data_IF_798271783601
#
_entry.id   IF_798271783601
#
_cell.length_a   1.000
_cell.length_b   1.000
_cell.length_c   1.000
_cell.angle_alpha   90.00
_cell.angle_beta   90.00
_cell.angle_gamma   90.00
#
_symmetry.space_group_name_H-M   'P 1'
#
loop_
_entity.id
_entity.type
_entity.pdbx_description
1 polymer ?
#
# COMPACT_ATOMS: atom_id res chain seq x y z
N UNK A 1 -55.50 34.78 11.65
CA UNK A 1 -54.50 36.19 11.11
C UNK A 1 -53.67 36.41 10.19
N UNK A 2 -54.46 36.01 8.40
CA UNK A 2 -53.83 37.49 7.85
C UNK A 2 -52.73 37.56 7.79
N UNK A 3 -52.39 37.06 6.15
CA UNK A 3 -52.07 38.20 4.76
C UNK A 3 -50.81 37.82 4.63
N UNK A 4 -50.47 38.37 3.97
CA UNK A 4 -50.62 38.82 2.17
C UNK A 4 -49.96 38.52 1.20
N UNK A 5 -50.00 38.30 0.08
CA UNK A 5 -49.89 37.63 -1.36
C UNK A 5 -49.35 39.50 -1.75
N UNK A 6 -48.18 39.23 -2.70
CA UNK A 6 -48.37 39.91 -3.87
C UNK A 6 -47.92 39.11 -4.86
N UNK A 7 -48.19 38.89 -5.88
CA UNK A 7 -47.87 38.23 -7.49
C UNK A 7 -47.79 40.04 -7.92
N UNK A 8 -46.77 39.90 -9.29
CA UNK A 8 -46.52 40.99 -10.18
C UNK A 8 -46.63 39.81 -11.52
N UNK A 9 -47.24 40.09 -12.76
CA UNK A 9 -47.39 39.65 -13.70
C UNK A 9 -46.95 41.04 -15.17
N UNK A 10 -46.31 40.26 -15.95
CA UNK A 10 -45.91 41.52 -16.87
C UNK A 10 -45.53 41.27 -17.95
N UNK A 11 -45.79 40.36 -18.49
CA UNK A 11 -45.43 40.69 -20.60
C UNK A 11 -45.99 41.80 -21.35
N UNK A 12 -46.07 41.86 -22.58
CA UNK A 12 -44.81 41.65 -23.08
C UNK A 12 -44.36 42.92 -23.97
N UNK A 13 -43.43 42.39 -24.97
CA UNK A 13 -42.99 43.90 -26.11
C UNK A 13 -41.72 43.33 -26.99
N UNK A 14 -41.71 42.92 -28.20
CA UNK A 14 -41.28 43.07 -29.02
C UNK A 14 -41.05 43.71 -29.77
N UNK A 15 -40.66 44.23 -31.37
CA UNK A 15 -39.21 43.27 -31.44
C UNK A 15 -38.65 44.75 -32.12
N UNK A 16 -37.21 44.72 -32.56
CA UNK A 16 -36.10 45.92 -32.99
C UNK A 16 -35.28 45.02 -34.01
N UNK A 17 -35.15 44.76 -35.38
CA UNK A 17 -34.08 44.86 -36.25
C UNK A 17 -33.27 45.69 -35.70
N UNK A 18 -31.56 44.96 -35.99
CA UNK A 18 -30.79 45.54 -36.59
C UNK A 18 -29.57 44.68 -37.64
N UNK A 19 -29.40 44.81 -38.02
CA UNK A 19 -28.28 43.94 -39.48
C UNK A 19 -26.98 44.86 -39.39
N UNK A 20 -26.14 44.04 -38.81
CA UNK A 20 -24.62 44.48 -38.60
C UNK A 20 -23.81 43.68 -39.58
N UNK A 21 -23.54 43.76 -40.44
CA UNK A 21 -22.31 43.51 -41.64
C UNK A 21 -21.50 42.46 -41.69
N UNK A 22 -21.84 40.90 -42.29
CA UNK A 22 -20.66 40.19 -42.53
C UNK A 22 -18.91 40.84 -43.44
N UNK A 23 -18.13 41.10 -42.68
CA UNK A 23 -16.92 41.32 -43.36
C UNK A 23 -16.35 40.01 -44.35
N UNK A 24 -16.29 40.19 -45.91
CA UNK A 24 -15.77 38.83 -46.57
C UNK A 24 -14.11 38.49 -45.96
N UNK A 25 -14.11 37.17 -46.02
CA UNK A 25 -12.91 36.79 -46.34
C UNK A 25 -11.96 37.01 -47.73
N UNK A 26 -11.06 37.02 -47.36
CA UNK A 26 -9.91 37.82 -48.60
C UNK A 26 -9.21 35.84 -48.75
N UNK A 27 -9.79 35.31 -49.76
CA UNK A 27 -9.54 34.02 -50.59
C UNK A 27 -7.63 34.73 -51.70
N UNK A 28 -6.33 34.51 -51.11
CA UNK A 28 -5.50 34.89 -52.12
C UNK A 28 -4.77 33.41 -52.91
N UNK A 29 -5.06 33.96 -53.74
CA UNK A 29 -5.17 32.58 -55.33
C UNK A 29 -3.23 32.76 -55.50
N UNK A 30 -3.00 31.84 -55.65
CA UNK A 30 -1.33 31.11 -55.78
C UNK A 30 -1.17 31.82 -57.17
N UNK A 31 0.41 32.68 -57.20
CA UNK A 31 0.47 33.24 -58.69
C UNK A 31 1.52 32.03 -59.04
N UNK A 32 1.29 31.94 -60.66
CA UNK A 32 2.32 31.49 -61.36
C UNK A 32 2.92 32.45 -62.18
N UNK A 33 4.34 32.31 -61.88
CA UNK A 33 5.26 33.11 -62.46
C UNK A 33 6.41 32.49 -63.10
N UNK A 34 6.87 32.13 -64.49
CA UNK A 34 8.02 32.39 -65.32
C UNK A 34 9.17 31.95 -65.19
N UNK A 35 9.07 30.80 -65.57
CA UNK A 35 10.31 30.32 -66.33
C UNK A 35 11.77 31.50 -67.09
N UNK A 36 13.18 30.85 -66.27
CA UNK A 36 13.82 31.84 -67.05
C UNK A 36 15.29 30.91 -67.18
N UNK A 37 15.20 30.79 -68.50
CA UNK A 37 16.66 29.62 -68.57
C UNK A 37 17.84 30.57 -68.44
N UNK A 38 18.83 30.34 -67.64
CA UNK A 38 20.28 31.13 -67.97
C UNK A 38 21.38 30.78 -66.55
N UNK A 39 22.39 30.20 -67.63
CA UNK A 39 23.84 29.88 -66.93
C UNK A 39 24.06 28.74 -66.73
N UNK A 40 24.42 27.98 -66.86
CA UNK A 40 25.87 26.57 -66.57
C UNK A 40 26.76 27.50 -66.13
N UNK A 41 27.38 27.37 -65.21
CA UNK A 41 28.90 27.78 -64.91
C UNK A 41 28.94 25.94 -63.92
N UNK A 42 30.18 25.67 -64.95
CA UNK A 42 30.92 24.17 -64.32
C UNK A 42 32.00 25.12 -63.10
N UNK A 43 31.74 24.53 -61.79
CA UNK A 43 32.75 25.00 -60.35
C UNK A 43 32.55 23.95 -59.36
N UNK A 44 33.75 23.80 -59.36
CA UNK A 44 34.97 23.13 -58.49
C UNK A 44 33.97 21.93 -57.53
N UNK A 45 34.44 20.59 -57.70
CA UNK A 45 34.45 19.68 -57.03
C UNK A 45 35.64 20.08 -55.53
N UNK A 46 34.45 20.29 -54.65
CA UNK A 46 35.46 20.59 -53.62
C UNK A 46 34.83 19.14 -52.79
N UNK A 47 36.05 18.03 -52.36
CA UNK A 47 36.53 17.09 -51.30
C UNK A 47 35.41 17.10 -50.23
N UNK A 48 33.92 16.85 -49.66
CA UNK A 48 33.51 16.92 -48.82
C UNK A 48 33.74 16.11 -47.72
N UNK A 49 34.08 16.44 -46.47
CA UNK A 49 34.68 16.36 -45.57
C UNK A 49 33.23 15.26 -45.11
N UNK A 50 33.51 13.50 -45.19
CA UNK A 50 32.76 12.85 -44.94
C UNK A 50 32.88 12.84 -42.99
N UNK A 51 32.20 13.72 -42.64
CA UNK A 51 32.15 13.47 -41.10
C UNK A 51 31.20 12.02 -40.64
N UNK A 52 32.55 11.65 -40.44
CA UNK A 52 32.08 10.60 -40.02
C UNK A 52 30.89 10.59 -38.13
N UNK A 53 30.19 10.49 -38.32
CA UNK A 53 29.18 10.94 -36.84
C UNK A 53 30.12 9.62 -36.06
N UNK A 54 30.95 9.67 -35.75
CA UNK A 54 31.53 8.46 -34.52
C UNK A 54 30.35 8.41 -33.23
N UNK A 55 29.80 8.27 -33.32
CA UNK A 55 29.17 7.81 -31.74
C UNK A 55 30.29 7.54 -31.08
N UNK A 56 30.29 8.55 -29.90
CA UNK A 56 30.94 8.56 -28.87
C UNK A 56 30.01 7.70 -27.74
N UNK A 57 30.91 6.54 -27.58
CA UNK A 57 30.21 5.94 -26.22
C UNK A 57 30.05 6.88 -25.39
N UNK A 58 28.33 7.12 -24.89
CA UNK A 58 27.87 7.93 -23.78
C UNK A 58 28.87 7.02 -22.52
N UNK A 59 29.89 7.83 -22.00
CA UNK A 59 30.93 7.66 -20.94
C UNK A 59 29.74 6.93 -19.95
N UNK A 60 30.08 6.05 -19.11
CA UNK A 60 29.48 5.61 -18.09
C UNK A 60 28.95 7.33 -16.88
N UNK A 61 29.68 8.05 -16.86
CA UNK A 61 29.30 8.95 -16.23
C UNK A 61 28.29 9.48 -16.75
N UNK A 62 27.99 9.63 -18.30
CA UNK A 62 26.70 10.13 -18.56
C UNK A 62 25.60 8.99 -17.90
N UNK A 63 25.47 7.88 -17.87
CA UNK A 63 24.65 7.32 -17.26
C UNK A 63 24.42 7.11 -15.76
N UNK A 64 25.93 7.54 -15.16
CA UNK A 64 25.70 8.12 -13.37
C UNK A 64 24.84 9.28 -13.47
N UNK A 65 25.08 10.48 -14.01
CA UNK A 65 24.14 11.57 -14.05
C UNK A 65 22.72 11.73 -14.41
N UNK A 66 22.36 10.50 -15.62
CA UNK A 66 21.04 10.11 -15.49
C UNK A 66 20.41 9.25 -14.48
N UNK A 67 21.34 8.76 -13.53
CA UNK A 67 20.95 8.14 -12.53
C UNK A 67 20.79 9.47 -11.32
N UNK A 68 21.12 10.46 -11.38
CA UNK A 68 21.29 11.76 -10.21
C UNK A 68 19.65 12.31 -11.01
N UNK A 69 19.41 12.00 -11.85
CA UNK A 69 17.99 12.54 -12.24
C UNK A 69 16.69 11.98 -11.68
N UNK A 70 17.23 10.15 -10.93
CA UNK A 70 16.49 9.46 -10.62
C UNK A 70 15.73 9.85 -9.33
N UNK A 71 17.20 9.91 -8.51
CA UNK A 71 17.35 10.84 -7.27
C UNK A 71 16.50 11.76 -7.34
N UNK A 72 16.46 12.55 -7.88
CA UNK A 72 15.32 14.12 -7.50
C UNK A 72 13.85 13.59 -7.27
N UNK A 73 13.50 12.71 -8.23
CA UNK A 73 12.12 12.29 -8.55
C UNK A 73 11.38 11.67 -7.50
N UNK A 74 12.43 11.54 -6.39
CA UNK A 74 11.85 10.14 -5.44
C UNK A 74 11.00 11.63 -4.21
N UNK A 75 10.64 10.60 -3.39
CA UNK A 75 9.67 11.17 -2.35
C UNK A 75 10.55 10.92 -1.15
N UNK A 76 11.78 11.71 -0.57
CA UNK A 76 12.65 11.57 0.04
C UNK A 76 11.52 11.62 1.79
N UNK A 77 10.76 12.51 2.36
CA UNK A 77 10.18 12.28 3.24
C UNK A 77 9.33 10.73 3.24
N UNK A 78 9.38 10.53 2.62
CA UNK A 78 8.32 8.79 2.71
C UNK A 78 9.13 7.70 2.68
N UNK A 79 10.73 8.07 2.15
CA UNK A 79 11.92 6.67 2.17
C UNK A 79 12.20 6.91 3.86
N UNK A 80 12.29 8.20 4.14
CA UNK A 80 13.19 8.36 5.40
C UNK A 80 12.33 8.60 6.70
N UNK A 81 10.99 8.45 6.57
CA UNK A 81 10.23 7.86 7.02
C UNK A 81 9.74 5.90 7.26
N UNK A 82 9.87 5.29 6.17
CA UNK A 82 10.36 4.19 5.96
C UNK A 82 11.57 3.18 6.91
N UNK A 83 12.64 4.34 6.42
CA UNK A 83 14.05 4.04 6.76
C UNK A 83 13.63 3.98 8.13
N UNK A 84 13.35 5.14 8.95
CA UNK A 84 13.21 5.32 10.78
C UNK A 84 12.65 4.64 11.34
N UNK A 85 10.86 4.22 10.41
CA UNK A 85 10.32 2.79 11.07
C UNK A 85 10.99 1.49 11.14
N UNK A 86 11.67 1.22 10.11
CA UNK A 86 12.49 0.09 10.15
C UNK A 86 14.04 -0.26 10.59
N UNK A 87 14.86 0.98 11.09
CA UNK A 87 15.26 1.39 11.97
C UNK A 87 15.58 1.22 13.10
N UNK A 88 14.24 1.79 13.96
CA UNK A 88 13.67 1.50 15.46
C UNK A 88 13.25 0.11 14.97
N UNK A 89 12.32 -0.38 14.77
CA UNK A 89 11.84 -1.97 14.53
C UNK A 89 12.76 -2.52 14.74
N UNK A 90 14.28 -2.49 13.92
CA UNK A 90 15.64 -3.51 13.81
C UNK A 90 16.14 -3.80 15.34
N UNK A 91 15.92 -2.61 16.07
CA UNK A 91 16.21 -1.97 17.28
C UNK A 91 15.79 -2.79 18.70
N UNK A 92 13.97 -2.68 18.60
CA UNK A 92 12.81 -2.65 19.05
C UNK A 92 12.99 -4.68 19.19
N UNK A 93 13.05 -5.16 17.71
CA UNK A 93 13.43 -6.36 17.76
C UNK A 93 14.65 -6.98 18.21
N UNK A 94 15.87 -6.62 18.08
CA UNK A 94 16.67 -7.12 18.82
C UNK A 94 16.83 -7.00 20.41
N UNK A 95 16.44 -5.92 20.89
CA UNK A 95 15.83 -5.86 22.22
C UNK A 95 14.96 -6.78 22.88
N UNK A 96 13.89 -7.18 21.97
CA UNK A 96 12.67 -8.14 22.64
C UNK A 96 13.05 -9.95 22.44
N UNK A 97 14.05 -9.80 21.65
CA UNK A 97 14.84 -10.90 21.47
C UNK A 97 16.26 -11.47 22.26
N UNK A 98 17.11 -11.28 22.25
CA UNK A 98 18.20 -10.95 22.94
C UNK A 98 18.24 -11.74 24.39
N UNK A 99 17.71 -11.36 25.31
CA UNK A 99 17.55 -12.39 26.71
C UNK A 99 16.63 -13.50 26.67
N UNK A 100 16.01 -13.75 25.69
CA UNK A 100 15.17 -14.93 25.30
C UNK A 100 16.36 -16.18 25.05
N UNK A 101 17.20 -15.14 24.08
CA UNK A 101 17.93 -16.22 23.08
C UNK A 101 18.90 -16.45 23.97
N UNK A 102 19.65 -15.81 24.65
CA UNK A 102 20.84 -15.49 25.70
C UNK A 102 20.25 -16.96 26.64
N UNK A 103 19.58 -16.63 27.32
CA UNK A 103 19.20 -18.15 28.37
C UNK A 103 18.93 -19.24 27.53
N UNK A 104 18.78 -19.16 26.64
CA UNK A 104 18.56 -20.57 25.53
C UNK A 104 19.92 -20.87 25.11
N UNK A 105 20.71 -20.85 25.26
CA UNK A 105 22.21 -20.68 24.68
C UNK A 105 22.43 -20.46 23.46
N UNK A 106 21.52 -19.44 22.69
CA UNK A 106 21.29 -19.15 21.58
C UNK A 106 22.46 -17.53 21.15
N UNK A 107 22.73 -17.76 20.29
CA UNK A 107 23.16 -16.21 19.82
C UNK A 107 22.13 -14.50 19.70
N UNK A 108 22.47 -14.15 20.83
CA UNK A 108 21.74 -12.54 21.06
C UNK A 108 21.06 -11.92 19.79
N UNK A 109 22.38 -12.03 18.88
CA UNK A 109 21.78 -11.08 17.85
C UNK A 109 21.38 -12.02 16.17
N UNK A 110 20.83 -13.27 16.74
CA UNK A 110 19.99 -13.48 15.46
C UNK A 110 19.23 -13.07 14.60
N UNK A 111 18.18 -13.04 15.94
CA UNK A 111 17.20 -11.63 14.83
C UNK A 111 17.23 -10.86 14.39
N UNK A 112 18.50 -9.70 14.87
CA UNK A 112 18.92 -8.61 14.67
C UNK A 112 19.78 -8.68 13.00
N UNK A 113 20.51 -10.20 12.83
CA UNK A 113 21.33 -10.38 11.60
C UNK A 113 20.00 -10.69 11.13
N UNK A 114 18.97 -11.52 10.84
CA UNK A 114 17.55 -11.51 9.87
C UNK A 114 17.26 -10.60 9.31
N UNK A 115 16.94 -9.67 10.47
CA UNK A 115 16.31 -8.34 10.54
C UNK A 115 16.66 -7.39 9.77
N UNK A 116 18.14 -7.25 9.80
CA UNK A 116 19.26 -6.27 8.96
C UNK A 116 18.83 -6.93 7.29
N UNK A 117 19.01 -8.03 7.03
CA UNK A 117 18.75 -8.88 6.07
C UNK A 117 17.65 -8.57 5.18
N UNK A 118 16.65 -8.38 6.29
CA UNK A 118 15.08 -8.34 5.08
C UNK A 118 15.00 -6.94 5.20
N UNK A 119 15.82 -5.98 5.56
CA UNK A 119 15.87 -4.56 5.47
C UNK A 119 16.41 -4.74 4.46
N UNK A 120 17.64 -4.82 4.19
CA UNK A 120 18.63 -4.67 2.98
C UNK A 120 17.88 -5.35 2.11
N UNK A 121 17.28 -6.60 1.75
CA UNK A 121 16.49 -7.14 0.81
C UNK A 121 15.77 -6.67 0.40
N UNK A 122 14.71 -6.07 1.29
CA UNK A 122 13.39 -4.89 1.27
C UNK A 122 13.90 -3.12 0.38
N UNK A 123 14.90 -2.92 0.68
CA UNK A 123 15.54 -1.85 0.13
C UNK A 123 15.73 -1.79 -1.43
N UNK A 124 16.00 -2.75 -1.47
CA UNK A 124 16.67 -3.68 -3.27
C UNK A 124 15.44 -3.64 -3.90
N UNK A 125 14.42 -4.66 -3.25
CA UNK A 125 12.97 -4.44 -4.12
C UNK A 125 12.40 -3.44 -4.50
N UNK A 126 12.71 -2.27 -2.99
CA UNK A 126 12.27 -1.12 -2.87
C UNK A 126 12.59 -0.63 -4.57
N UNK A 127 13.98 -0.33 -4.49
CA UNK A 127 14.64 0.25 -5.33
C UNK A 127 14.48 -0.44 -7.12
N UNK A 128 14.40 -1.64 -6.79
CA UNK A 128 13.95 -2.35 -8.39
C UNK A 128 12.29 -2.11 -8.77
N UNK A 129 11.40 -1.95 -7.81
CA UNK A 129 10.06 -1.71 -8.16
C UNK A 129 10.12 -0.10 -8.31
N UNK A 130 10.39 0.86 -7.70
CA UNK A 130 10.25 1.76 -8.15
C UNK A 130 11.15 2.21 -9.57
N UNK A 131 12.22 1.78 -9.27
CA UNK A 131 12.77 1.67 -11.10
C UNK A 131 12.26 1.59 -12.22
N UNK A 132 11.42 0.86 -12.27
CA UNK A 132 9.93 0.30 -13.16
C UNK A 132 9.32 1.13 -13.84
N UNK A 133 9.20 1.17 -14.87
CA UNK A 133 8.00 1.94 -16.00
C UNK A 133 6.91 1.75 -15.03
N UNK A 134 5.82 2.77 -14.78
CA UNK A 134 4.58 3.06 -14.25
C UNK A 134 3.51 1.87 -14.89
N UNK A 135 4.00 2.28 -16.80
CA UNK A 135 3.19 1.33 -17.50
C UNK A 135 3.87 -0.02 -17.37
N UNK A 136 4.48 -0.80 -16.60
CA UNK A 136 4.72 -2.33 -16.86
C UNK A 136 4.09 -2.47 -15.37
N UNK A 137 3.80 -2.05 -14.09
CA UNK A 137 3.32 -1.88 -12.75
C UNK A 137 1.43 -2.54 -13.22
N UNK A 138 0.79 -2.27 -14.74
CA UNK A 138 -0.26 -1.98 -15.07
C UNK A 138 -0.57 -4.02 -16.15
N UNK A 139 1.10 -3.31 -16.79
CA UNK A 139 0.88 -4.90 -17.42
C UNK A 139 1.36 -6.52 -16.86
N UNK A 140 2.14 -6.00 -15.42
CA UNK A 140 2.11 -7.50 -14.44
C UNK A 140 1.52 -7.53 -13.39
N UNK A 141 0.63 -6.34 -13.72
CA UNK A 141 -0.48 -6.45 -12.18
C UNK A 141 -1.40 -8.15 -12.25
N UNK A 142 -1.93 -8.51 -13.45
CA UNK A 142 -2.35 -9.64 -13.84
C UNK A 142 -1.61 -11.34 -13.55
N UNK A 143 -0.11 -10.96 -14.18
CA UNK A 143 0.87 -11.97 -13.74
C UNK A 143 1.44 -12.06 -12.24
N UNK A 144 1.37 -11.06 -11.34
CA UNK A 144 1.73 -10.82 -10.07
C UNK A 144 0.78 -11.25 -9.42
N UNK A 145 -0.76 -11.19 -9.61
CA UNK A 145 -2.50 -11.45 -9.06
C UNK A 145 -2.38 -13.29 -9.31
N UNK A 146 -1.87 -13.53 -10.26
CA UNK A 146 -1.74 -15.38 -10.48
C UNK A 146 -0.62 -15.99 -9.94
N UNK A 147 0.58 -15.04 -9.69
CA UNK A 147 1.40 -15.83 -8.76
C UNK A 147 1.12 -15.95 -7.66
N UNK A 148 0.63 -14.77 -7.14
CA UNK A 148 -0.02 -14.90 -5.57
C UNK A 148 -0.97 -15.52 -5.31
N UNK A 149 -1.92 -15.91 -5.90
CA UNK A 149 -3.53 -16.54 -6.12
C UNK A 149 -2.68 -17.96 -6.34
N UNK A 150 -1.60 -18.43 -6.92
CA UNK A 150 -0.77 -19.97 -7.12
C UNK A 150 -0.31 -20.25 -5.48
N UNK A 151 0.76 -18.78 -5.38
CA UNK A 151 1.12 -18.75 -4.17
C UNK A 151 0.07 -19.61 -2.79
N UNK A 152 -1.08 -18.62 -2.83
CA UNK A 152 -2.05 -18.82 -1.85
C UNK A 152 -2.60 -20.51 -1.75
N UNK A 153 -3.31 -21.14 -3.03
CA UNK A 153 -3.60 -22.51 -3.46
C UNK A 153 -2.28 -23.74 -2.80
N UNK A 154 -0.83 -22.95 -2.97
CA UNK A 154 0.48 -24.07 -2.91
C UNK A 154 0.59 -24.40 -0.94
N UNK A 155 -0.12 -22.90 -0.30
CA UNK A 155 -0.14 -22.77 0.87
C UNK A 155 -0.89 -23.91 1.53
N UNK A 156 -2.33 -24.11 0.86
CA UNK A 156 -3.52 -24.99 1.11
C UNK A 156 -2.70 -26.39 0.97
N UNK A 157 -1.80 -26.68 0.19
CA UNK A 157 -1.19 -28.03 -0.37
C UNK A 157 -0.04 -28.86 1.13
N UNK A 158 0.18 -30.03 1.08
CA UNK A 158 0.75 -30.33 2.32
C UNK A 158 2.59 -29.62 2.23
N UNK A 159 2.38 -28.28 1.42
CA UNK A 159 3.78 -27.46 1.59
C UNK A 159 3.64 -26.79 2.78
N UNK A 160 2.63 -26.26 2.76
CA UNK A 160 2.34 -25.40 3.73
C UNK A 160 2.36 -25.51 4.91
N UNK A 161 2.24 -24.69 6.35
CA UNK A 161 3.09 -25.39 7.29
C UNK A 161 1.65 -24.41 7.87
N UNK A 162 1.31 -24.83 9.51
CA UNK A 162 0.86 -24.35 10.41
C UNK A 162 1.48 -23.71 11.39
N UNK A 163 0.96 -22.29 11.75
CA UNK A 163 1.83 -21.47 12.36
C UNK A 163 0.39 -20.93 13.31
N UNK A 164 0.47 -20.84 14.66
CA UNK A 164 -0.55 -20.41 15.46
C UNK A 164 -1.92 -20.64 14.87
N UNK A 165 -2.24 -21.82 14.27
CA UNK A 165 -4.05 -22.19 13.98
C UNK A 165 -3.94 -21.59 12.64
N UNK A 166 -2.75 -20.95 11.91
CA UNK A 166 -3.50 -20.35 10.99
C UNK A 166 -2.68 -21.20 9.87
N UNK A 167 -2.92 -21.78 8.58
CA UNK A 167 -1.56 -22.72 7.21
C UNK A 167 -1.54 -21.90 6.38
N UNK A 168 -0.33 -20.89 6.18
CA UNK A 168 -0.37 -19.68 5.73
C UNK A 168 0.94 -19.35 5.41
N UNK A 169 1.83 -19.70 5.78
CA UNK A 169 3.58 -20.32 6.14
C UNK A 169 3.77 -21.54 4.73
N UNK A 170 4.97 -20.82 3.94
CA UNK A 170 5.78 -21.92 3.09
C UNK A 170 7.24 -22.00 3.76
N UNK A 171 7.57 -23.20 4.50
CA UNK A 171 9.26 -23.63 4.79
C UNK A 171 9.80 -22.90 3.75
N UNK A 172 10.54 -22.02 3.70
CA UNK A 172 11.82 -22.11 2.29
C UNK A 172 13.62 -22.66 2.77
N UNK A 173 14.45 -23.35 1.93
CA UNK A 173 15.61 -23.51 2.83
C UNK A 173 16.47 -22.09 3.69
N UNK A 174 17.23 -23.00 4.52
CA UNK A 174 17.85 -21.72 5.28
C UNK A 174 17.37 -20.85 6.57
N UNK A 175 15.40 -21.98 6.72
CA UNK A 175 14.79 -21.04 8.14
C UNK A 175 14.01 -19.88 7.63
N UNK A 176 14.19 -19.73 6.39
CA UNK A 176 13.21 -18.89 6.14
C UNK A 176 11.75 -19.27 6.00
N UNK A 177 11.06 -17.98 6.10
CA UNK A 177 9.61 -18.75 5.55
C UNK A 177 8.68 -17.28 4.87
N UNK A 178 8.35 -18.14 3.91
CA UNK A 178 7.31 -17.04 3.14
C UNK A 178 5.91 -17.03 3.10
N UNK A 179 5.10 -16.12 3.58
CA UNK A 179 4.00 -15.66 4.14
C UNK A 179 3.47 -14.94 2.45
N UNK A 180 2.48 -15.80 1.51
CA UNK A 180 2.49 -15.50 -0.36
C UNK A 180 0.45 -14.69 0.41
N UNK A 181 -0.01 -14.47 1.55
CA UNK A 181 -1.08 -13.42 1.63
C UNK A 181 -0.32 -12.13 1.39
N UNK A 182 1.24 -11.88 2.20
CA UNK A 182 1.49 -10.35 2.27
C UNK A 182 1.66 -10.02 1.07
N UNK A 183 1.98 -10.74 0.06
CA UNK A 183 2.12 -10.44 -1.32
C UNK A 183 0.76 -10.19 -1.81
N UNK A 184 -0.15 -11.10 -1.77
CA UNK A 184 -1.36 -10.79 -2.31
C UNK A 184 -1.84 -9.88 -1.89
N UNK A 185 -1.70 -9.11 -0.68
CA UNK A 185 -2.22 -7.99 -0.46
C UNK A 185 -2.03 -6.53 -1.51
N UNK A 186 -0.45 -6.93 -2.21
CA UNK A 186 -0.10 -5.54 -3.15
C UNK A 186 -0.40 -5.97 -4.44
N UNK A 187 -0.74 -7.47 -4.75
CA UNK A 187 -1.42 -7.71 -6.33
C UNK A 187 -2.77 -7.17 -6.55
N UNK A 188 -3.45 -7.93 -5.46
CA UNK A 188 -4.97 -7.47 -5.41
C UNK A 188 -5.06 -5.77 -5.60
N UNK A 189 -4.51 -4.96 -4.74
CA UNK A 189 -4.53 -3.30 -5.08
C UNK A 189 -3.97 -3.32 -6.51
N UNK A 190 -3.37 -3.97 -6.88
CA UNK A 190 -2.94 -3.59 -8.69
C UNK A 190 -4.03 -3.63 -9.39
N UNK A 191 -4.36 -4.77 -9.05
CA UNK A 191 -5.50 -5.89 -10.41
C UNK A 191 -6.75 -5.07 -9.95
N UNK A 192 -7.16 -4.64 -8.71
CA UNK A 192 -8.21 -3.72 -8.50
C UNK A 192 -8.45 -2.44 -8.89
N UNK A 193 -6.93 -2.08 -9.04
CA UNK A 193 -6.93 -0.55 -9.66
C UNK A 193 -6.63 -0.87 -11.52
N UNK A 194 -6.20 -1.40 -11.63
CA UNK A 194 -6.39 -1.85 -13.06
C UNK A 194 -7.94 -1.82 -13.51
N UNK A 195 -8.81 -2.66 -12.72
CA UNK A 195 -10.32 -3.22 -13.00
C UNK A 195 -11.02 -1.75 -13.09
N UNK A 196 -10.87 -1.08 -12.10
CA UNK A 196 -11.44 0.15 -11.70
C UNK A 196 -11.18 1.44 -12.80
N UNK A 197 -9.98 1.21 -12.90
CA UNK A 197 -9.24 2.42 -13.69
C UNK A 197 -9.64 2.20 -14.97
N UNK A 198 -9.90 1.03 -15.87
CA UNK A 198 -10.20 1.04 -17.69
C UNK A 198 -11.63 1.54 -17.71
N UNK A 199 -12.06 3.23 -17.63
CA UNK A 199 -13.10 3.93 -18.16
C UNK A 199 -12.82 3.97 -19.60
N UNK A 200 -14.17 3.42 -20.42
CA UNK A 200 -14.24 3.68 -21.51
C UNK A 200 -14.84 4.94 -21.90
N UNK A 201 -14.46 5.28 -23.14
CA UNK A 201 -14.31 6.66 -23.73
C UNK A 201 -15.99 7.35 -23.67
N UNK A 202 -16.31 8.42 -22.70
CA UNK A 202 -17.23 8.81 -21.88
C UNK A 202 -17.64 9.06 -20.89
N UNK A 203 -16.77 7.47 -20.32
CA UNK A 203 -17.79 7.34 -19.17
C UNK A 203 -17.04 8.26 -17.74
N UNK A 204 -17.49 8.89 -16.79
CA UNK A 204 -16.78 9.25 -15.74
C UNK A 204 -16.55 8.56 -14.54
N UNK A 205 -17.44 7.39 -14.14
CA UNK A 205 -17.39 6.21 -13.59
C UNK A 205 -17.43 5.09 -13.69
N UNK A 206 -16.97 4.11 -12.81
CA UNK A 206 -16.80 2.47 -13.45
C UNK A 206 -18.53 2.45 -13.51
N UNK A 207 -18.63 1.19 -14.25
CA UNK A 207 -20.28 0.32 -14.73
C UNK A 207 -19.93 -0.41 -13.57
N UNK A 208 -21.42 -0.83 -13.30
CA UNK A 208 -21.79 -2.40 -12.51
C UNK A 208 -20.94 -3.44 -12.97
N UNK A 209 -20.84 -3.50 -14.21
CA UNK A 209 -19.74 -4.77 -14.65
C UNK A 209 -18.31 -4.49 -14.24
N UNK A 210 -17.70 -3.11 -14.21
CA UNK A 210 -16.39 -3.32 -13.67
C UNK A 210 -16.37 -3.33 -12.10
N UNK A 211 -17.55 -3.20 -11.56
CA UNK A 211 -17.41 -3.72 -9.83
C UNK A 211 -17.38 -4.92 -10.35
N UNK A 212 -18.40 -5.68 -10.48
CA UNK A 212 -18.68 -6.77 -10.46
C UNK A 212 -17.17 -7.85 -11.01
N UNK A 213 -16.52 -7.37 -12.00
CA UNK A 213 -15.24 -7.76 -12.34
C UNK A 213 -14.67 -7.65 -11.07
N UNK A 214 -14.36 -6.40 -10.42
CA UNK A 214 -13.02 -6.23 -9.21
C UNK A 214 -13.83 -7.19 -8.11
N UNK A 215 -14.99 -7.41 -7.41
CA UNK A 215 -15.39 -8.33 -7.30
C UNK A 215 -14.82 -9.63 -7.01
N UNK A 216 -15.64 -10.09 -8.57
CA UNK A 216 -15.17 -11.03 -8.69
C UNK A 216 -13.62 -11.97 -8.36
N UNK A 217 -12.55 -10.94 -8.92
CA UNK A 217 -11.24 -10.71 -8.68
C UNK A 217 -10.70 -10.73 -7.51
N UNK A 218 -11.41 -10.10 -6.45
CA UNK A 218 -11.33 -10.11 -4.87
C UNK A 218 -11.35 -11.47 -4.23
N UNK A 219 -12.80 -12.00 -5.16
CA UNK A 219 -13.49 -12.68 -4.26
C UNK A 219 -12.36 -14.42 -4.74
N UNK A 220 -11.48 -14.53 -5.14
CA UNK A 220 -10.46 -15.93 -5.37
C UNK A 220 -9.37 -15.41 -4.31
N UNK A 221 -8.53 -14.28 -3.94
CA UNK A 221 -7.27 -14.35 -3.02
C UNK A 221 -8.49 -14.55 -1.53
N UNK A 222 -9.39 -13.92 -1.43
CA UNK A 222 -10.45 -13.58 -0.31
C UNK A 222 -11.11 -15.71 -0.14
N UNK A 223 -11.06 -16.27 -0.87
CA UNK A 223 -11.70 -17.26 -0.53
C UNK A 223 -10.23 -17.96 -0.13
N UNK A 224 -9.48 -18.05 -0.87
CA UNK A 224 -7.99 -18.76 -0.26
C UNK A 224 -7.71 -18.26 0.96
N UNK A 225 -7.92 -17.10 1.68
CA UNK A 225 -7.54 -16.59 2.80
C UNK A 225 -8.44 -17.00 3.63
N UNK A 226 -9.31 -17.39 3.63
CA UNK A 226 -10.95 -18.05 4.37
C UNK A 226 -10.31 -19.74 4.31
N UNK A 227 -9.59 -20.39 3.19
CA UNK A 227 -9.84 -21.67 3.68
C UNK A 227 -8.58 -21.68 4.58
N UNK A 228 -7.57 -20.59 4.73
CA UNK A 228 -6.19 -20.90 5.54
C UNK A 228 -6.41 -20.35 7.05
N UNK A 229 -7.68 -19.99 7.47
CA UNK A 229 -8.60 -19.34 8.17
C UNK A 229 -7.75 -17.93 8.92
N UNK A 230 -6.59 -17.24 8.16
CA UNK A 230 -6.40 -16.08 8.80
C UNK A 230 -6.97 -14.67 8.86
N UNK A 231 -7.67 -14.79 9.83
CA UNK A 231 -9.12 -13.67 9.94
C UNK A 231 -8.60 -12.46 9.71
N UNK A 232 -7.08 -11.83 10.44
CA UNK A 232 -6.48 -10.62 9.92
C UNK A 232 -6.22 -10.33 9.09
N UNK A 233 -5.51 -11.14 8.27
CA UNK A 233 -5.27 -10.71 6.26
C UNK A 233 -6.54 -10.98 5.65
N UNK A 234 -7.60 -11.55 5.92
CA UNK A 234 -9.04 -10.90 5.78
C UNK A 234 -9.54 -9.87 5.83
N UNK A 235 -9.68 -9.35 7.02
CA UNK A 235 -10.13 -8.32 7.33
C UNK A 235 -9.88 -7.13 6.71
N UNK A 236 -8.55 -7.04 6.62
CA UNK A 236 -7.59 -6.11 5.97
C UNK A 236 -7.56 -6.03 4.43
N UNK A 237 -7.77 -7.23 3.71
CA UNK A 237 -8.05 -7.24 2.11
C UNK A 237 -9.78 -6.99 2.35
N UNK A 238 -10.49 -7.20 2.50
CA UNK A 238 -11.90 -6.53 2.48
C UNK A 238 -11.74 -5.62 2.42
N UNK A 239 -11.67 -4.41 3.78
CA UNK A 239 -11.65 -3.04 3.90
C UNK A 239 -11.01 -2.55 2.52
N UNK A 240 -9.33 -3.12 2.21
CA UNK A 240 -8.50 -2.67 1.26
C UNK A 240 -9.48 -2.45 0.07
N UNK A 241 -10.45 -3.75 -0.30
CA UNK A 241 -11.05 -4.00 -1.47
C UNK A 241 -12.32 -2.86 -1.14
N UNK A 242 -13.33 -2.66 -0.12
CA UNK A 242 -13.97 -2.36 0.19
C UNK A 242 -13.66 -0.70 -0.21
N UNK A 243 -12.77 -0.12 0.26
CA UNK A 243 -12.10 1.07 0.12
C UNK A 243 -11.72 2.10 -0.88
N UNK A 244 -11.29 0.67 -1.78
CA UNK A 244 -10.90 1.12 -3.47
C UNK A 244 -11.70 1.20 -4.31
N UNK A 245 -13.04 0.84 -3.96
CA UNK A 245 -14.30 0.62 -4.74
C UNK A 245 -14.88 2.12 -4.23
N UNK A 246 -15.32 2.69 -2.71
CA UNK A 246 -15.58 3.43 -2.73
C UNK A 246 -14.53 4.41 -2.73
N UNK A 247 -13.64 4.97 -3.09
CA UNK A 247 -12.97 5.55 -4.14
C UNK A 247 -12.48 5.60 -5.69
N UNK A 248 -13.32 4.60 -6.16
CA UNK A 248 -13.33 4.49 -7.62
C UNK A 248 -14.28 5.50 -8.12
N UNK A 249 -15.23 6.09 -7.14
CA UNK A 249 -16.21 6.89 -7.68
C UNK A 249 -17.85 6.34 -7.98
N UNK A 250 -17.60 5.41 -7.43
CA UNK A 250 -19.34 4.30 -7.83
C UNK A 250 -20.20 5.05 -7.14
N UNK A 251 -21.28 4.67 -7.38
CA UNK A 251 -23.19 5.28 -6.88
C UNK A 251 -22.42 4.97 -5.77
N UNK A 252 -22.84 5.78 -4.54
CA UNK A 252 -23.21 5.01 -2.87
C UNK A 252 -24.35 3.97 -3.18
N UNK A 253 -25.36 3.97 -3.59
CA UNK A 253 -26.07 2.60 -3.85
C UNK A 253 -25.77 1.11 -3.80
N UNK A 254 -24.21 1.17 -4.54
CA UNK A 254 -23.74 -0.19 -4.89
C UNK A 254 -22.90 -0.15 -3.35
N UNK A 255 -22.26 0.93 -2.88
CA UNK A 255 -21.29 1.06 -1.38
C UNK A 255 -22.58 0.21 -0.42
N UNK A 256 -23.10 1.04 0.11
CA UNK A 256 -24.50 0.84 0.52
C UNK A 256 -24.88 -0.89 0.49
N UNK A 257 -25.40 -1.21 -0.64
CA UNK A 257 -25.25 -2.72 -1.21
C UNK A 257 -24.69 -3.53 -0.39
N UNK A 258 -23.26 -3.50 -0.91
CA UNK A 258 -21.82 -4.12 -0.29
C UNK A 258 -21.36 -4.12 0.92
N UNK A 259 -21.73 -3.01 1.66
CA UNK A 259 -21.69 -2.91 3.40
C UNK A 259 -22.92 -3.57 4.09
N UNK A 260 -24.14 -3.86 3.23
CA UNK A 260 -25.29 -4.64 3.91
C UNK A 260 -24.63 -6.26 3.60
N UNK A 261 -24.32 -6.36 2.41
CA UNK A 261 -23.98 -7.83 1.85
C UNK A 261 -22.46 -8.57 2.90
N UNK A 262 -21.57 -7.69 2.98
CA UNK A 262 -20.51 -7.74 4.10
C UNK A 262 -21.09 -8.14 5.91
N UNK A 263 -22.38 -6.95 6.20
CA UNK A 263 -23.04 -6.91 7.76
C UNK A 263 -23.33 -8.29 7.59
N UNK A 264 -24.27 -8.10 6.29
CA UNK A 264 -24.94 -10.11 6.43
C UNK A 264 -24.29 -11.00 6.32
N UNK A 265 -22.98 -11.16 5.83
CA UNK A 265 -22.21 -12.21 5.31
C UNK A 265 -21.92 -12.52 7.01
N UNK A 266 -20.99 -11.42 7.80
CA UNK A 266 -20.68 -11.49 9.39
C UNK A 266 -21.61 -12.38 9.85
N UNK A 267 -22.97 -11.54 10.07
CA UNK A 267 -24.37 -12.20 10.67
C UNK A 267 -24.31 -13.56 10.50
N UNK A 268 -24.62 -13.98 9.78
CA UNK A 268 -24.84 -14.92 8.93
C UNK A 268 -23.79 -16.08 9.88
N UNK A 269 -21.55 -15.47 9.36
CA UNK A 269 -21.08 -16.73 9.86
C UNK A 269 -21.11 -16.47 11.40
N UNK A 270 -21.51 -15.64 12.18
CA UNK A 270 -21.44 -15.75 13.85
C UNK A 270 -22.82 -16.73 14.07
N UNK A 271 -24.03 -16.40 13.17
CA UNK A 271 -25.30 -16.90 13.34
C UNK A 271 -25.14 -18.82 13.46
N UNK A 272 -24.46 -19.36 12.51
CA UNK A 272 -24.46 -20.53 11.90
C UNK A 272 -22.78 -21.05 12.56
N UNK A 273 -22.30 -20.58 13.78
CA UNK A 273 -21.54 -20.81 13.90
C UNK A 273 -19.88 -21.16 13.11
N UNK A 274 -19.69 -20.71 12.02
CA UNK A 274 -18.70 -21.35 11.34
C UNK A 274 -17.28 -20.74 11.43
N UNK A 275 -17.45 -20.00 12.30
CA UNK A 275 -15.79 -19.39 13.09
C UNK A 275 -15.40 -20.56 13.76
N UNK A 276 -13.86 -20.75 13.73
CA UNK A 276 -13.33 -21.58 14.23
C UNK A 276 -13.39 -21.29 16.00
N UNK A 277 -13.09 -22.71 16.58
CA UNK A 277 -12.77 -22.01 18.28
C UNK A 277 -11.39 -21.22 18.69
N UNK A 278 -10.64 -21.05 17.68
CA UNK A 278 -9.82 -20.19 18.48
C UNK A 278 -9.88 -18.94 17.63
N UNK A 279 -10.71 -18.59 16.63
CA UNK A 279 -11.64 -17.04 16.21
C UNK A 279 -12.37 -17.00 17.19
N UNK A 280 -13.29 -17.51 17.36
CA UNK A 280 -14.46 -16.98 18.63
C UNK A 280 -13.44 -16.67 20.11
N UNK A 281 -12.53 -17.69 20.67
CA UNK A 281 -11.94 -17.01 21.74
C UNK A 281 -11.01 -15.63 21.70
N UNK A 282 -10.22 -15.58 20.39
CA UNK A 282 -10.23 -14.00 20.19
C UNK A 282 -10.98 -13.03 20.29
N UNK A 283 -12.18 -12.77 20.00
CA UNK A 283 -12.98 -12.30 19.76
C UNK A 283 -13.80 -12.08 21.34
N UNK A 284 -13.92 -13.23 22.41
CA UNK A 284 -14.28 -13.48 23.41
C UNK A 284 -13.14 -12.64 24.04
N UNK A 285 -11.88 -13.11 24.09
CA UNK A 285 -11.09 -12.70 24.90
C UNK A 285 -10.88 -11.03 24.62
N UNK A 286 -11.22 -10.33 23.63
CA UNK A 286 -11.25 -8.60 23.80
C UNK A 286 -12.49 -8.12 24.38
N UNK A 287 -13.48 -8.84 24.55
CA UNK A 287 -14.81 -8.41 25.25
C UNK A 287 -14.39 -8.83 26.81
N UNK A 288 -13.51 -9.57 27.02
CA UNK A 288 -13.70 -9.90 28.19
C UNK A 288 -12.14 -10.74 28.38
N UNK A 289 -11.35 -10.19 28.80
CA UNK A 289 -9.56 -10.50 28.72
C UNK A 289 -9.97 -11.89 29.88
N UNK A 290 -10.17 -11.92 31.21
CA UNK A 290 -10.29 -12.55 31.94
C UNK A 290 -10.49 -14.22 31.31
N UNK A 291 -11.23 -14.28 30.30
CA UNK A 291 -12.17 -15.32 29.79
C UNK A 291 -11.23 -15.90 29.53
N UNK A 292 -9.66 -16.08 29.42
CA UNK A 292 -8.85 -16.76 28.56
C UNK A 292 -7.53 -16.24 28.98
N UNK A 293 -7.09 -16.79 30.72
CA UNK A 293 -6.39 -16.27 31.35
C UNK A 293 -4.75 -16.75 30.49
N UNK A 294 -4.68 -17.88 29.86
CA UNK A 294 -3.56 -18.48 28.80
C UNK A 294 -3.26 -17.94 27.79
N UNK A 295 -3.93 -17.95 27.22
CA UNK A 295 -4.28 -17.95 25.47
C UNK A 295 -4.14 -16.02 25.45
N UNK A 296 -4.73 -15.63 24.12
CA UNK A 296 -5.10 -14.07 23.29
C UNK A 296 -5.27 -13.02 24.61
N UNK A 297 -5.76 -13.65 25.35
CA UNK A 297 -6.48 -12.51 26.27
C UNK A 297 -5.11 -12.22 27.32
N UNK A 298 -4.46 -13.44 27.94
CA UNK A 298 -2.89 -12.72 28.85
C UNK A 298 -2.28 -12.17 28.05
N UNK A 299 -1.72 -12.37 27.00
CA UNK A 299 -0.67 -11.64 25.78
C UNK A 299 -1.61 -10.22 25.88
N UNK A 300 -2.62 -10.36 25.54
CA UNK A 300 -3.08 -8.74 25.27
C UNK A 300 -3.31 -7.69 26.79
N UNK A 301 -3.45 -8.51 28.17
CA UNK A 301 -3.27 -8.20 29.18
C UNK A 301 -1.77 -7.71 29.90
N UNK A 302 -0.51 -8.55 29.43
CA UNK A 302 0.33 -8.13 29.47
C UNK A 302 0.93 -6.98 28.75
N UNK A 303 0.77 -7.10 27.13
CA UNK A 303 1.16 -5.84 26.69
C UNK A 303 1.02 -4.80 26.87
N UNK A 304 -0.60 -4.14 27.58
CA UNK A 304 -0.72 -3.18 28.64
C UNK A 304 -0.18 -3.13 29.37
N UNK A 305 0.36 -3.62 30.90
CA UNK A 305 1.17 -3.54 31.48
C UNK A 305 2.42 -3.16 31.33
N UNK A 306 2.89 -3.51 30.02
CA UNK A 306 4.19 -3.30 29.33
C UNK A 306 4.14 -1.79 29.09
N UNK A 307 2.81 -1.76 28.19
CA UNK A 307 3.40 -0.07 27.87
C UNK A 307 2.93 0.95 28.97
N UNK A 308 2.37 0.54 29.80
CA UNK A 308 1.67 1.15 31.47
C UNK A 308 3.34 1.29 31.87
N UNK A 309 4.03 0.39 32.34
CA UNK A 309 5.08 0.56 32.83
C UNK A 309 6.13 1.02 32.81
N UNK A 310 6.32 1.67 31.15
CA UNK A 310 7.45 2.71 30.30
C UNK A 310 7.12 3.97 30.78
N UNK A 311 6.15 4.66 31.30
CA UNK A 311 5.64 5.74 31.62
C UNK A 311 5.76 6.94 30.30
N UNK A 312 6.67 7.70 30.61
CA UNK A 312 7.22 9.16 29.64
C UNK A 312 8.16 8.61 28.93
N UNK A 313 9.40 8.39 29.45
CA UNK A 313 10.35 8.20 28.58
C UNK A 313 11.29 6.36 28.59
N UNK A 314 10.13 5.64 29.14
CA UNK A 314 10.66 4.14 28.57
C UNK A 314 12.02 3.82 30.21
N UNK A 315 11.56 2.69 30.06
CA UNK A 315 12.47 2.23 31.30
C UNK A 315 13.61 2.00 30.30
N UNK A 316 14.36 2.25 29.27
CA UNK A 316 15.83 2.71 28.30
C UNK A 316 15.74 1.08 27.61
N UNK A 317 16.55 1.46 26.39
CA UNK A 317 16.16 0.36 25.41
C UNK A 317 17.35 -1.08 26.29
N UNK A 318 16.72 -2.41 25.77
CA UNK A 318 17.14 -3.47 26.62
C UNK A 318 17.19 -3.64 28.17
N UNK A 319 16.33 -2.48 28.85
CA UNK A 319 15.94 -2.53 30.28
C UNK A 319 14.47 -2.48 30.41
N UNK A 320 13.57 -3.17 29.71
CA UNK A 320 12.42 -3.12 29.75
C UNK A 320 11.95 -4.36 30.69
N UNK A 321 11.34 -4.74 32.15
CA UNK A 321 11.32 -5.92 32.57
C UNK A 321 10.76 -6.79 31.88
N UNK A 322 9.70 -6.44 31.40
CA UNK A 322 8.51 -7.81 31.16
C UNK A 322 9.08 -8.08 29.65
N UNK A 323 9.91 -7.23 29.08
CA UNK A 323 10.09 -7.59 27.67
C UNK A 323 11.26 -8.36 27.61
N UNK A 324 12.27 -8.20 29.00
CA UNK A 324 13.59 -9.23 29.31
C UNK A 324 12.93 -10.21 29.91
N UNK A 325 11.90 -10.38 30.94
CA UNK A 325 11.36 -11.59 30.85
C UNK A 325 10.56 -12.10 30.44
N UNK A 326 10.36 -11.92 28.95
CA UNK A 326 9.37 -12.78 28.01
C UNK A 326 8.22 -13.10 28.76
N UNK A 327 7.55 -12.45 29.53
CA UNK A 327 5.98 -11.90 29.91
C UNK A 327 4.93 -11.78 28.42
N UNK A 328 5.63 -11.28 27.85
CA UNK A 328 4.25 -10.76 26.01
C UNK A 328 4.93 -11.66 25.69
N UNK A 329 4.04 -12.61 25.04
CA UNK A 329 4.47 -13.50 23.89
C UNK A 329 4.12 -12.48 22.57
N UNK A 330 4.87 -13.33 21.43
CA UNK A 330 5.15 -12.91 20.71
C UNK A 330 5.17 -11.34 20.29
N UNK A 331 6.37 -10.75 21.32
CA UNK A 331 6.37 -9.89 21.38
C UNK A 331 7.32 -8.80 20.30
N UNK A 332 8.17 -9.59 19.45
CA UNK A 332 9.01 -9.15 18.59
C UNK A 332 8.28 -9.05 17.26
N UNK A 333 7.08 -10.04 16.90
CA UNK A 333 5.99 -10.09 15.48
C UNK A 333 4.77 -8.86 15.84
N UNK A 334 3.91 -9.55 16.76
CA UNK A 334 2.29 -9.28 17.28
C UNK A 334 2.38 -7.92 18.14
N UNK A 335 3.34 -8.05 19.19
CA UNK A 335 2.91 -7.40 20.30
C UNK A 335 4.30 -5.89 19.64
N UNK A 336 4.90 -5.80 19.54
CA UNK A 336 6.51 -5.18 19.11
C UNK A 336 5.80 -3.47 19.40
N UNK A 337 4.83 -3.08 19.62
CA UNK A 337 4.64 -1.68 19.88
C UNK A 337 4.23 -1.58 21.26
N UNK A 338 3.81 -3.02 21.90
CA UNK A 338 3.98 -3.00 23.54
C UNK A 338 5.54 -2.64 24.13
N UNK A 339 6.55 -3.64 23.32
CA UNK A 339 7.53 -3.29 23.71
C UNK A 339 8.79 -2.29 23.25
N UNK A 340 8.23 -1.22 22.31
CA UNK A 340 8.22 0.29 21.98
C UNK A 340 7.60 1.09 23.64
N UNK A 341 6.48 0.91 23.75
CA UNK A 341 5.89 1.49 25.15
C UNK A 341 6.86 1.09 26.39
N UNK A 342 6.98 -0.08 26.16
CA UNK A 342 8.07 -0.46 27.54
C UNK A 342 9.24 0.44 27.52
N UNK A 343 10.13 0.32 26.45
CA UNK A 343 11.41 0.82 26.52
C UNK A 343 11.62 1.87 26.49
N UNK A 344 10.95 2.37 25.07
CA UNK A 344 11.00 3.80 24.65
C UNK A 344 9.49 4.84 25.01
N UNK A 345 8.94 4.60 26.08
CA UNK A 345 8.02 5.08 26.61
C UNK A 345 6.85 5.69 26.03
N UNK A 346 5.95 6.27 26.23
CA UNK A 346 5.18 7.81 25.80
C UNK A 346 5.97 8.39 24.22
N UNK A 347 6.88 8.94 24.78
CA UNK A 347 7.93 9.33 23.29
C UNK A 347 7.93 8.69 22.42
N UNK A 348 8.53 7.55 22.52
CA UNK A 348 8.58 6.81 21.65
C UNK A 348 7.81 5.98 20.84
N UNK A 349 6.55 5.71 21.84
CA UNK A 349 5.15 5.22 21.10
C UNK A 349 4.58 6.52 20.20
N UNK A 350 5.17 7.97 20.73
CA UNK A 350 4.56 9.17 19.47
C UNK A 350 5.45 9.28 18.45
N UNK A 351 6.56 8.64 18.86
CA UNK A 351 7.43 8.38 17.43
C UNK A 351 7.32 8.26 16.52
N UNK A 352 6.90 6.56 16.71
CA UNK A 352 6.20 5.72 15.75
C UNK A 352 4.85 5.88 14.73
N UNK A 353 4.19 6.32 16.01
CA UNK A 353 2.93 6.76 15.54
C UNK A 353 3.27 7.85 14.43
N UNK A 354 3.72 8.67 14.70
CA UNK A 354 4.46 9.87 13.73
C UNK A 354 4.87 9.56 13.06
N UNK A 355 5.75 8.57 12.61
CA UNK A 355 6.25 8.06 11.69
C UNK A 355 5.10 7.51 10.88
N UNK A 356 4.52 6.64 11.19
CA UNK A 356 3.46 6.19 10.74
C UNK A 356 2.65 7.24 9.84
N UNK A 357 2.01 8.40 10.26
CA UNK A 357 1.32 9.24 9.82
C UNK A 357 1.85 10.16 8.53
N UNK A 358 3.44 10.42 8.73
CA UNK A 358 4.50 10.66 7.79
C UNK A 358 4.04 9.99 6.36
N UNK A 359 3.88 9.02 6.74
CA UNK A 359 3.97 7.67 5.51
C UNK A 359 2.53 7.76 5.10
N UNK A 360 1.57 7.36 5.81
CA UNK A 360 0.43 7.97 5.32
C UNK A 360 -0.28 9.15 4.91
N UNK A 361 0.50 10.55 5.50
CA UNK A 361 0.28 12.15 4.42
C UNK A 361 0.84 11.16 3.34
N UNK A 362 1.97 11.07 2.86
CA UNK A 362 2.70 10.97 1.67
C UNK A 362 2.33 10.46 1.28
N UNK A 363 1.95 8.95 1.35
CA UNK A 363 0.80 8.16 0.45
C UNK A 363 -0.33 8.58 0.06
N UNK A 364 -1.14 9.49 0.70
CA UNK A 364 -2.39 10.15 0.62
C UNK A 364 -1.94 11.23 -0.91
N UNK A 365 -1.11 12.20 -0.21
CA UNK A 365 -0.24 13.33 -1.33
C UNK A 365 0.11 12.92 -2.63
N UNK A 366 0.68 11.26 -2.85
CA UNK A 366 0.71 10.79 -4.21
C UNK A 366 -0.35 10.25 -4.99
N UNK A 367 -1.73 9.50 -3.72
CA UNK A 367 -2.91 9.54 -4.76
C UNK A 367 -3.33 10.91 -5.37
N UNK A 368 -3.35 11.71 -4.42
CA UNK A 368 -4.55 12.95 -4.78
C UNK A 368 -3.66 13.66 -5.83
N UNK A 369 -2.45 13.35 -6.76
CA UNK A 369 -1.64 14.07 -7.15
C UNK A 369 -1.01 13.15 -8.46
N UNK A 370 -1.81 11.69 -7.95
CA UNK A 370 -1.66 10.60 -9.45
C UNK A 370 -2.22 11.28 -10.23
N UNK A 371 -1.69 11.45 -11.78
CA UNK A 371 -2.26 11.92 -13.11
C UNK A 371 -3.38 11.11 -13.98
N UNK A 372 -3.47 9.74 -13.33
CA UNK A 372 -4.68 9.01 -13.67
C UNK A 372 -5.35 8.17 -12.43
N UNK A 373 -6.46 7.40 -12.73
CA UNK A 373 -7.31 6.67 -12.14
C UNK A 373 -6.49 5.60 -11.44
N UNK A 374 -5.57 5.11 -12.27
CA UNK A 374 -5.09 3.81 -11.93
C UNK A 374 -4.15 4.21 -10.25
N UNK A 375 -3.33 5.29 -10.86
CA UNK A 375 -2.26 5.37 -9.59
C UNK A 375 -3.03 5.99 -8.24
N UNK A 376 -4.41 7.03 -8.47
CA UNK A 376 -4.85 7.35 -7.35
C UNK A 376 -5.50 5.90 -6.76
N UNK A 377 -5.96 5.05 -7.22
CA UNK A 377 -6.26 4.10 -6.56
C UNK A 377 -5.29 3.14 -5.90
N UNK A 378 -4.33 2.98 -6.86
CA UNK A 378 -3.06 2.36 -6.17
C UNK A 378 -2.36 2.91 -5.06
N UNK A 379 -2.21 4.38 -5.00
CA UNK A 379 -1.25 4.74 -4.12
C UNK A 379 -2.48 5.29 -2.77
N UNK A 380 -4.26 5.17 -2.99
CA UNK A 380 -4.95 4.99 -1.95
C UNK A 380 -5.14 3.66 -1.23
N UNK A 381 -5.06 2.88 -2.28
CA UNK A 381 -5.27 1.49 -1.49
C UNK A 381 -4.39 0.64 -0.41
N UNK A 382 -2.78 1.48 -1.06
CA UNK A 382 -1.47 0.56 -0.01
C UNK A 382 -1.78 1.74 1.26
N UNK A 383 -2.04 3.39 0.84
CA UNK A 383 -3.05 4.22 2.37
C UNK A 383 -3.49 3.40 3.05
N UNK A 384 -4.86 2.71 2.71
CA UNK A 384 -5.60 2.00 3.38
C UNK A 384 -4.97 0.75 4.26
N UNK A 385 -4.42 -0.01 3.38
CA UNK A 385 -3.81 -0.78 4.02
C UNK A 385 -2.96 -0.50 5.21
N UNK A 386 -2.06 0.12 5.05
CA UNK A 386 -0.84 0.64 6.03
C UNK A 386 -1.59 1.62 7.03
N UNK A 387 -2.51 2.09 6.96
CA UNK A 387 -3.77 2.50 7.47
C UNK A 387 -4.33 1.75 8.88
N UNK A 388 -4.63 0.98 8.20
CA UNK A 388 -5.76 -0.24 8.82
C UNK A 388 -4.73 -1.41 9.81
N UNK A 389 -3.70 -1.74 9.06
CA UNK A 389 -2.36 -2.70 9.92
C UNK A 389 -2.17 -2.01 10.85
N UNK A 390 -1.55 -1.19 10.49
CA UNK A 390 -1.28 0.15 11.71
C UNK A 390 -2.14 0.35 12.86
N UNK A 391 -3.30 0.73 12.47
CA UNK A 391 -4.25 0.89 13.49
C UNK A 391 -4.71 -0.66 14.34
N UNK A 392 -4.92 -1.68 13.52
CA UNK A 392 -5.21 -3.16 14.16
C UNK A 392 -4.33 -3.44 15.28
N UNK A 393 -2.79 -3.15 14.73
CA UNK A 393 -1.79 -4.01 15.73
C UNK A 393 -1.34 -2.85 16.83
N UNK A 394 -1.67 -1.74 16.77
CA UNK A 394 -1.62 -0.78 18.02
C UNK A 394 -2.81 -1.06 18.74
N UNK A 395 -3.89 -0.90 18.02
CA UNK A 395 -5.56 -0.66 18.66
C UNK A 395 -5.13 -2.67 19.58
N UNK A 396 -4.65 -3.40 19.24
CA UNK A 396 -4.94 -4.58 19.81
C UNK A 396 -4.10 -4.61 21.07
N UNK A 397 -2.24 -4.24 21.10
CA UNK A 397 -1.50 -4.07 22.03
C UNK A 397 -2.25 -3.12 23.09
N UNK A 398 -2.90 -2.06 22.78
CA UNK A 398 -3.74 -1.02 24.16
C UNK A 398 -5.15 -1.44 23.98
N UNK A 399 -5.83 -2.87 23.37
CA UNK A 399 -6.99 -3.18 24.05
C UNK A 399 -8.54 -2.71 23.22
N UNK A 400 -8.07 -1.73 21.73
CA UNK A 400 -9.02 -1.47 21.21
C UNK A 400 -9.22 -2.15 20.38
N UNK A 401 -9.02 -3.48 19.96
CA UNK A 401 -9.25 -3.97 18.49
C UNK A 401 -8.94 -5.43 19.39
N UNK A 402 -9.47 -6.63 19.36
CA UNK A 402 -9.44 -7.82 18.87
C UNK A 402 -8.31 -8.26 18.40
N UNK A 403 -7.03 -8.80 18.93
CA UNK A 403 -5.90 -9.90 18.58
C UNK A 403 -6.16 -10.24 17.24
N UNK A 404 -4.83 -10.09 16.10
CA UNK A 404 -5.76 -10.69 15.14
C UNK A 404 -4.30 -11.53 14.73
N UNK A 405 -3.12 -11.03 14.68
CA UNK A 405 -1.64 -11.24 14.59
C UNK A 405 -1.17 -10.66 13.22
N UNK A 406 -1.70 -9.23 13.20
CA UNK A 406 -1.24 -8.95 11.48
C UNK A 406 0.44 -7.85 12.69
N UNK A 407 1.34 -7.84 11.91
CA UNK A 407 2.68 -7.56 12.32
C UNK A 407 2.33 -5.94 12.27
N UNK A 408 2.74 -4.47 12.30
CA UNK A 408 3.43 -3.51 12.59
C UNK A 408 4.04 -3.23 10.92
N UNK A 409 3.51 -2.37 10.01
CA UNK A 409 4.77 -2.01 9.54
C UNK A 409 5.97 -1.80 9.35
N UNK A 410 6.81 -1.92 8.73
CA UNK A 410 8.24 -1.79 8.86
C UNK A 410 8.75 -2.08 9.97
N UNK A 411 8.24 -2.23 11.04
CA UNK A 411 8.45 -2.17 12.93
C UNK A 411 8.50 -3.54 13.29
N UNK A 412 7.52 -4.28 13.15
CA UNK A 412 7.54 -5.91 13.36
C UNK A 412 8.45 -6.64 12.70
N UNK A 413 8.96 -7.81 13.15
CA UNK A 413 10.00 -8.76 12.66
C UNK A 413 8.71 -9.62 11.98
N UNK A 414 9.28 -9.75 10.57
CA UNK A 414 8.61 -10.58 9.53
C UNK A 414 9.42 -10.49 7.93
N UNK A 415 9.80 -11.41 7.31
CA UNK A 415 10.53 -11.35 6.35
C UNK A 415 9.61 -11.00 4.96
N UNK A 416 8.40 -11.62 4.89
CA UNK A 416 7.40 -11.55 3.73
C UNK A 416 6.60 -10.75 3.66
N UNK A 417 6.44 -9.90 5.28
CA UNK A 417 6.15 -8.42 5.38
C UNK A 417 6.51 -7.52 5.55
N UNK A 418 7.82 -7.88 5.50
CA UNK A 418 8.92 -6.57 5.01
C UNK A 418 9.19 -5.82 3.50
N UNK A 419 8.96 -7.51 3.21
CA UNK A 419 9.05 -7.75 1.49
C UNK A 419 7.99 -6.51 0.78
N UNK A 420 7.01 -7.17 1.23
CA UNK A 420 5.48 -6.83 0.52
C UNK A 420 6.00 -5.15 1.16
N UNK A 421 5.87 -4.59 1.82
CA UNK A 421 5.97 -3.18 2.33
C UNK A 421 6.56 -2.85 1.50
N UNK A 422 8.05 -3.04 1.63
CA UNK A 422 8.91 -2.49 0.90
C UNK A 422 8.41 -2.16 -1.01
N UNK A 423 8.17 -3.70 -1.22
CA UNK A 423 7.44 -3.41 -2.66
C UNK A 423 6.08 -2.53 -2.88
N UNK A 424 5.43 -2.21 -1.90
CA UNK A 424 4.37 -1.09 -2.35
C UNK A 424 5.22 0.05 -2.23
N UNK A 425 6.41 0.48 -1.31
CA UNK A 425 6.53 1.99 -0.87
C UNK A 425 6.93 2.22 -2.47
N UNK A 426 7.47 0.36 -3.51
CA UNK A 426 8.35 0.98 -4.33
C UNK A 426 7.21 1.43 -5.19
N UNK A 427 6.13 0.47 -5.04
CA UNK A 427 4.74 1.00 -5.90
C UNK A 427 4.44 2.61 -6.11
N UNK A 428 4.72 3.19 -4.80
CA UNK A 428 4.36 4.13 -4.26
C UNK A 428 5.62 5.35 -4.71
N UNK A 429 6.32 4.99 -5.27
CA UNK A 429 7.36 5.59 -5.36
C UNK A 429 7.70 5.26 -7.59
N UNK A 430 6.92 4.67 -7.61
CA UNK A 430 6.52 4.35 -9.17
C UNK A 430 5.72 5.34 -9.28
N UNK A 431 4.42 5.25 -8.66
CA UNK A 431 3.85 6.34 -9.41
C UNK A 431 3.69 7.98 -9.39
N UNK A 432 4.37 8.18 -8.03
CA UNK A 432 5.01 9.69 -7.71
C UNK A 432 5.55 10.29 -9.01
N UNK A 433 6.85 9.33 -9.18
CA UNK A 433 7.50 9.69 -9.99
C UNK A 433 7.12 10.12 -11.40
N UNK A 434 6.28 9.41 -12.34
CA UNK A 434 5.14 9.57 -13.21
C UNK A 434 4.45 11.06 -12.80
N UNK A 435 4.30 11.36 -12.17
CA UNK A 435 3.49 12.88 -11.98
C UNK A 435 4.91 13.94 -12.32
N UNK A 436 6.13 13.82 -11.48
CA UNK A 436 7.17 14.68 -11.27
C UNK A 436 7.93 15.27 -12.59
N UNK A 437 7.66 13.90 -13.51
CA UNK A 437 8.54 14.21 -15.27
C UNK A 437 7.43 14.89 -16.37
N UNK A 438 6.74 15.59 -15.47
CA UNK A 438 5.80 16.02 -16.45
C UNK A 438 5.41 17.02 -15.91
N UNK A 439 5.95 18.06 -14.31
CA UNK A 439 5.76 19.05 -14.11
C UNK A 439 7.49 19.58 -14.03
#
# INVERSE_FOLDING_TARGET
MSAGWRSWTGRPGGPGSAYGRLSPVQQSRPGYGGLRPGGLRPGGLRPGALRSGGMRPRSLWHRALARQSFLRHLDWALMLGVLGLSLLGTLLIWSATQHGLARAGGDPQTYLKKQLLNVVIGLILMAAVSSLDYRMLRIYAPVGYAITSIGLLVVLSPLGSIVNGAHSWIALPGGFQAEPSEFAKVTLILMVALILSELRDGDRRPRPRDLAAALACGALPLGLVVAQPDLGVLILMVAVLVGMIALSGIRLRWLAGLGAVTALAALVTWSLHLLKPYQVQRLTAFLNPSADPRGTGYSAAQAKIAIGSGGMFGQGLFHGSLVAGNFVPEQHTDFIFAVAGEELGFVGAIVIIGLIAVLLIRSLRIAVRADDQFGLLVASGIAIWFALQAFINIGMTIGITPVTGLPLPFVSYGGSAMFADMIAIGVLQAVHRRHSVFD
#
